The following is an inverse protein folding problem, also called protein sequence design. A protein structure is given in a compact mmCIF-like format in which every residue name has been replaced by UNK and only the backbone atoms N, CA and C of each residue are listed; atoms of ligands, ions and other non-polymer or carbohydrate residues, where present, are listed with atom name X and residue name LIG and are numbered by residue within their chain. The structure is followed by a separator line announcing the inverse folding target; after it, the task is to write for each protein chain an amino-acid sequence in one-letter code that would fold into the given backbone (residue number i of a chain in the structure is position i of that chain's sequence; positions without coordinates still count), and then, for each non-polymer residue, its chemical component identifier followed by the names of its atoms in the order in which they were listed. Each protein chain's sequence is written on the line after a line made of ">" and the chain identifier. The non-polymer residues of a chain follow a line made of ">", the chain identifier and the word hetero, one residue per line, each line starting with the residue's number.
data_IF_243564154439
#
_entry.id   IF_243564154439
#
_cell.length_a   1.000
_cell.length_b   1.000
_cell.length_c   1.000
_cell.angle_alpha   90.00
_cell.angle_beta   90.00
_cell.angle_gamma   90.00
#
_symmetry.space_group_name_H-M   'P 1'
#
loop_
_entity.id
_entity.type
_entity.pdbx_description
1 polymer ?
#
# COMPACT_ATOMS: atom_id res chain seq x y z
N UNK A 1 3.88 -21.14 -13.85
CA UNK A 1 5.40 -20.87 -13.41
C UNK A 1 5.98 -21.93 -15.50
N UNK A 2 6.35 -21.16 -15.78
CA UNK A 2 6.96 -21.96 -17.47
C UNK A 2 8.36 -22.50 -16.50
N UNK A 3 8.74 -23.63 -17.35
CA UNK A 3 9.71 -25.30 -16.79
C UNK A 3 10.92 -24.10 -17.78
N UNK A 4 11.59 -23.56 -16.08
CA UNK A 4 13.14 -22.79 -16.44
C UNK A 4 14.10 -23.17 -17.02
N UNK A 5 13.47 -23.74 -18.52
CA UNK A 5 15.38 -24.45 -19.39
C UNK A 5 16.54 -23.15 -18.72
N UNK A 6 17.76 -23.86 -17.81
CA UNK A 6 18.21 -23.08 -17.27
C UNK A 6 19.58 -22.59 -18.23
N UNK A 7 19.53 -23.44 -20.02
CA UNK A 7 20.11 -23.13 -20.92
C UNK A 7 19.42 -21.92 -21.43
N UNK A 8 17.93 -21.66 -21.88
CA UNK A 8 17.00 -20.73 -22.57
C UNK A 8 17.34 -19.00 -21.83
N UNK A 9 17.29 -19.25 -20.18
CA UNK A 9 17.32 -18.47 -19.37
C UNK A 9 18.76 -17.68 -19.36
N UNK A 10 20.05 -18.32 -19.34
CA UNK A 10 21.75 -17.75 -19.88
C UNK A 10 21.65 -16.80 -21.23
N UNK A 11 20.20 -17.46 -22.15
CA UNK A 11 20.54 -17.05 -23.31
C UNK A 11 19.78 -15.85 -23.37
N UNK A 12 18.79 -15.93 -22.58
CA UNK A 12 18.01 -14.85 -22.68
C UNK A 12 18.84 -13.64 -22.18
N UNK A 13 19.14 -13.65 -20.92
CA UNK A 13 19.80 -12.79 -19.94
C UNK A 13 21.13 -12.33 -20.73
N UNK A 14 22.08 -12.90 -21.92
CA UNK A 14 22.97 -12.36 -22.63
C UNK A 14 22.19 -11.95 -23.88
N UNK A 15 20.78 -12.30 -24.42
CA UNK A 15 20.57 -10.92 -25.54
C UNK A 15 20.26 -9.70 -24.82
N UNK A 16 19.29 -9.97 -23.76
CA UNK A 16 18.79 -8.39 -23.02
C UNK A 16 20.25 -7.42 -23.27
N UNK A 17 21.25 -8.44 -22.50
CA UNK A 17 22.58 -7.25 -22.36
C UNK A 17 22.81 -6.66 -23.31
N UNK A 18 23.11 -7.73 -24.32
CA UNK A 18 23.68 -7.33 -25.94
C UNK A 18 22.94 -6.57 -26.71
N UNK A 19 21.19 -6.44 -26.50
CA UNK A 19 20.34 -5.54 -27.05
C UNK A 19 20.41 -4.02 -26.53
N UNK A 20 20.74 -4.34 -24.77
CA UNK A 20 20.28 -2.61 -23.78
C UNK A 20 21.71 -2.07 -24.34
N UNK A 21 22.91 -3.00 -24.20
CA UNK A 21 24.27 -1.94 -23.80
C UNK A 21 24.52 -1.53 -25.77
N UNK A 22 23.86 -2.09 -26.42
CA UNK A 22 24.42 -1.70 -28.09
C UNK A 22 23.26 -1.10 -28.58
N UNK A 23 22.08 -0.67 -28.04
CA UNK A 23 20.91 0.00 -28.63
C UNK A 23 21.23 2.02 -28.46
N UNK A 24 21.82 2.40 -27.83
CA UNK A 24 22.47 3.51 -28.14
C UNK A 24 23.39 3.37 -29.24
N UNK A 25 24.63 2.76 -29.07
CA UNK A 25 26.02 3.05 -30.00
C UNK A 25 25.54 2.37 -31.34
N UNK A 26 24.86 1.48 -31.91
CA UNK A 26 24.74 0.73 -32.71
C UNK A 26 24.15 1.07 -33.86
N UNK A 27 22.09 1.63 -33.10
CA UNK A 27 21.17 1.77 -34.08
C UNK A 27 21.02 3.56 -34.41
N UNK A 28 21.92 4.59 -33.82
CA UNK A 28 21.38 5.29 -34.25
C UNK A 28 20.43 6.47 -35.06
N UNK A 29 19.44 6.09 -34.12
CA UNK A 29 17.90 6.10 -34.43
C UNK A 29 17.56 7.38 -33.05
N UNK A 30 17.12 8.05 -33.60
CA UNK A 30 16.80 9.40 -32.66
C UNK A 30 15.15 8.89 -31.95
N UNK A 31 14.42 7.70 -32.97
CA UNK A 31 13.16 7.17 -32.04
C UNK A 31 13.14 6.34 -31.15
N UNK A 32 14.50 5.56 -30.49
CA UNK A 32 14.56 4.43 -30.51
C UNK A 32 15.25 5.39 -28.70
N UNK A 33 15.91 6.32 -28.39
CA UNK A 33 16.42 6.70 -27.50
C UNK A 33 15.66 6.45 -26.81
N UNK A 34 14.40 7.00 -26.22
CA UNK A 34 13.53 6.48 -24.90
C UNK A 34 13.28 5.04 -24.64
N UNK A 35 13.43 3.99 -25.61
CA UNK A 35 13.10 2.85 -25.84
C UNK A 35 14.03 2.19 -24.54
N UNK A 36 13.68 1.24 -23.47
CA UNK A 36 14.25 0.80 -22.69
C UNK A 36 13.85 -1.04 -22.52
N UNK A 37 14.62 -1.73 -22.50
CA UNK A 37 14.58 -3.17 -22.68
C UNK A 37 13.98 -3.55 -20.94
N UNK A 38 12.70 -4.35 -21.09
CA UNK A 38 12.66 -4.52 -19.58
C UNK A 38 13.19 -6.02 -19.50
N UNK A 39 12.55 -7.24 -20.40
CA UNK A 39 12.92 -8.29 -20.21
C UNK A 39 13.07 -9.08 -21.66
N UNK A 40 13.42 -10.23 -21.80
CA UNK A 40 14.01 -10.80 -22.74
C UNK A 40 12.95 -12.56 -22.25
N UNK A 41 12.28 -13.07 -22.89
CA UNK A 41 12.10 -14.43 -23.22
C UNK A 41 12.29 -15.28 -24.38
N UNK A 42 12.91 -16.21 -24.21
CA UNK A 42 13.45 -17.55 -25.03
C UNK A 42 12.48 -18.72 -24.88
N UNK A 43 11.78 -19.21 -26.24
CA UNK A 43 11.35 -20.61 -26.37
C UNK A 43 12.05 -21.86 -25.61
N UNK A 44 11.75 -22.52 -25.40
CA UNK A 44 12.21 -23.97 -25.08
C UNK A 44 13.16 -24.59 -25.78
N UNK A 45 12.74 -24.37 -27.55
CA UNK A 45 13.54 -24.68 -28.37
C UNK A 45 14.81 -23.63 -28.87
N UNK A 46 15.16 -22.60 -28.32
CA UNK A 46 15.69 -21.58 -28.35
C UNK A 46 15.32 -20.97 -30.11
N UNK A 47 14.49 -20.81 -30.30
CA UNK A 47 13.97 -20.33 -31.84
C UNK A 47 13.48 -19.22 -31.92
N UNK A 48 12.73 -18.55 -30.75
CA UNK A 48 12.24 -17.41 -30.44
C UNK A 48 12.20 -17.25 -29.40
N UNK A 49 12.73 -15.07 -29.43
CA UNK A 49 13.34 -14.45 -27.92
C UNK A 49 12.55 -13.58 -28.04
N UNK A 50 11.46 -13.30 -27.23
CA UNK A 50 10.44 -12.19 -27.32
C UNK A 50 10.80 -11.44 -26.52
N UNK A 51 11.15 -9.65 -26.41
CA UNK A 51 12.35 -9.07 -26.26
C UNK A 51 10.29 -7.94 -25.78
N UNK A 52 11.12 -7.83 -24.28
CA UNK A 52 9.80 -6.58 -24.01
C UNK A 52 10.60 -5.30 -23.58
N UNK A 53 9.64 -4.35 -24.66
CA UNK A 53 10.03 -3.03 -24.30
C UNK A 53 9.17 -1.99 -23.75
N UNK A 54 10.00 -0.80 -23.21
CA UNK A 54 8.74 0.10 -22.84
C UNK A 54 9.30 1.13 -23.63
N UNK A 55 8.30 2.31 -23.32
CA UNK A 55 8.71 4.00 -23.99
C UNK A 55 8.27 4.55 -22.59
N UNK A 56 9.66 5.28 -22.21
CA UNK A 56 9.36 6.80 -21.36
C UNK A 56 8.97 8.22 -22.34
N UNK A 57 7.55 7.85 -21.87
CA UNK A 57 7.03 9.06 -22.99
C UNK A 57 6.57 10.35 -21.46
N UNK A 58 6.95 11.55 -21.66
CA UNK A 58 6.96 12.37 -21.10
C UNK A 58 5.13 13.16 -20.88
N UNK A 59 5.18 13.18 -22.33
CA UNK A 59 4.46 14.02 -23.23
C UNK A 59 2.72 13.97 -23.47
N UNK A 60 1.97 13.10 -22.61
CA UNK A 60 0.55 12.99 -23.36
C UNK A 60 0.66 12.28 -24.79
N UNK A 61 1.19 12.08 -25.38
CA UNK A 61 1.44 11.36 -26.56
C UNK A 61 1.99 10.07 -26.87
N UNK A 62 1.89 9.08 -26.77
CA UNK A 62 2.32 7.55 -26.07
C UNK A 62 2.32 6.73 -27.37
N UNK A 63 1.10 6.65 -27.66
CA UNK A 63 0.87 6.20 -29.19
C UNK A 63 1.22 6.20 -30.53
N UNK A 64 1.72 7.38 -30.71
CA UNK A 64 1.79 8.23 -31.48
C UNK A 64 3.71 7.93 -31.73
N UNK A 65 4.52 7.86 -30.36
CA UNK A 65 6.10 7.50 -29.97
C UNK A 65 6.23 6.30 -30.50
N UNK A 66 4.86 5.03 -29.12
CA UNK A 66 5.02 3.72 -29.26
C UNK A 66 5.18 3.28 -30.88
N UNK A 67 4.22 3.85 -31.71
CA UNK A 67 4.05 3.14 -33.01
C UNK A 67 5.53 3.57 -33.88
N UNK A 68 5.93 4.40 -33.02
CA UNK A 68 7.37 5.03 -34.59
C UNK A 68 8.82 4.42 -33.81
N UNK A 69 8.70 3.95 -32.42
CA UNK A 69 9.87 3.04 -31.90
C UNK A 69 9.71 1.68 -32.24
N UNK A 70 8.21 1.12 -32.35
CA UNK A 70 7.82 -0.18 -32.84
C UNK A 70 8.38 -0.11 -34.35
N UNK A 71 8.04 0.86 -34.89
CA UNK A 71 8.73 0.78 -36.99
C UNK A 71 10.12 0.34 -36.07
N UNK A 72 11.03 1.45 -35.85
CA UNK A 72 12.26 1.45 -35.99
C UNK A 72 13.34 0.12 -35.31
N UNK A 73 12.38 -0.46 -34.48
CA UNK A 73 12.68 -1.68 -33.80
C UNK A 73 12.51 -2.95 -34.82
N UNK A 74 11.36 -3.09 -35.48
CA UNK A 74 11.11 -3.78 -36.77
C UNK A 74 12.45 -3.89 -37.69
N UNK A 75 12.74 -2.61 -38.16
CA UNK A 75 13.98 -1.93 -38.87
C UNK A 75 15.13 -2.98 -38.34
N UNK A 76 15.74 -2.21 -37.39
CA UNK A 76 16.79 -2.97 -36.92
C UNK A 76 16.75 -4.44 -36.23
N UNK A 77 15.57 -5.03 -36.50
CA UNK A 77 15.64 -6.25 -36.15
C UNK A 77 16.72 -7.40 -37.06
N UNK A 78 16.88 -7.12 -38.14
CA UNK A 78 17.77 -7.83 -38.65
C UNK A 78 19.75 -7.45 -38.24
N UNK A 79 19.59 -6.08 -37.94
CA UNK A 79 21.24 -5.95 -37.53
C UNK A 79 21.36 -6.39 -35.99
N UNK A 80 20.37 -5.75 -35.23
CA UNK A 80 20.46 -6.49 -33.59
C UNK A 80 20.79 -8.36 -33.38
N UNK A 81 19.51 -8.81 -34.25
CA UNK A 81 20.64 -10.16 -34.86
C UNK A 81 21.71 -10.73 -35.19
N UNK A 82 21.84 -10.51 -36.10
CA UNK A 82 23.12 -10.40 -36.45
C UNK A 82 24.57 -9.78 -35.34
N UNK A 83 24.38 -9.10 -34.78
CA UNK A 83 25.07 -8.52 -33.50
C UNK A 83 24.98 -9.42 -32.46
N UNK A 84 23.45 -9.76 -32.01
CA UNK A 84 23.50 -11.02 -30.78
C UNK A 84 24.40 -12.25 -31.22
N UNK A 85 24.24 -13.01 -32.46
CA UNK A 85 25.12 -13.60 -33.20
C UNK A 85 26.71 -13.60 -32.83
N UNK A 86 27.00 -12.34 -32.99
CA UNK A 86 28.42 -12.23 -33.41
C UNK A 86 28.89 -12.24 -31.59
N UNK A 87 28.23 -12.04 -30.82
CA UNK A 87 28.38 -11.34 -29.36
C UNK A 87 28.04 -12.83 -28.37
N UNK A 88 27.03 -13.26 -29.04
CA UNK A 88 26.85 -14.65 -28.25
C UNK A 88 27.08 -16.12 -28.86
N UNK A 89 28.03 -15.91 -29.24
CA UNK A 89 28.88 -17.30 -30.45
C UNK A 89 27.72 -17.90 -30.41
N UNK A 90 26.24 -17.70 -30.84
CA UNK A 90 25.25 -18.86 -30.90
C UNK A 90 25.53 -19.15 -32.29
N UNK A 91 25.18 -20.78 -32.67
CA UNK A 91 25.46 -21.42 -33.98
C UNK A 91 23.77 -20.88 -34.87
N UNK A 92 23.25 -21.05 -33.78
CA UNK A 92 21.76 -20.89 -34.54
C UNK A 92 21.25 -19.51 -33.42
N UNK A 93 20.93 -18.06 -34.24
CA UNK A 93 20.51 -16.81 -33.70
C UNK A 93 19.00 -17.19 -33.79
N UNK A 94 18.36 -16.85 -32.36
CA UNK A 94 16.73 -17.11 -32.54
C UNK A 94 16.38 -15.67 -33.32
N UNK A 95 15.01 -16.01 -33.68
CA UNK A 95 14.31 -15.09 -33.77
C UNK A 95 13.97 -13.96 -33.03
N UNK A 96 13.85 -12.63 -33.07
CA UNK A 96 13.81 -11.23 -31.94
C UNK A 96 12.24 -11.26 -32.24
N UNK A 97 11.24 -11.26 -31.54
CA UNK A 97 10.05 -10.81 -31.18
C UNK A 97 9.89 -9.29 -30.39
N UNK A 98 9.31 -8.21 -30.88
CA UNK A 98 9.31 -7.33 -30.11
C UNK A 98 7.94 -6.84 -29.15
N UNK A 99 7.82 -7.13 -27.88
CA UNK A 99 6.39 -7.00 -27.41
C UNK A 99 6.88 -5.93 -26.59
N UNK A 100 5.79 -5.03 -26.86
CA UNK A 100 5.62 -3.75 -25.76
C UNK A 100 5.14 -4.05 -24.95
N UNK A 101 5.84 -3.47 -24.15
CA UNK A 101 5.66 -3.80 -22.24
C UNK A 101 4.62 -2.76 -21.91
N UNK A 102 3.27 -3.15 -21.63
CA UNK A 102 2.20 -2.29 -21.21
C UNK A 102 3.04 -2.64 -19.62
N UNK A 103 4.00 -1.30 -19.40
CA UNK A 103 4.04 -1.05 -17.84
C UNK A 103 2.70 0.05 -17.72
N UNK A 104 2.03 -0.40 -16.82
CA UNK A 104 0.59 0.47 -16.85
C UNK A 104 1.28 2.23 -16.19
N UNK A 105 0.94 3.25 -16.45
CA UNK A 105 1.25 3.73 -15.75
C UNK A 105 0.70 4.30 -14.08
N UNK A 106 0.65 3.01 -13.34
CA UNK A 106 0.12 2.68 -12.30
C UNK A 106 0.97 3.58 -10.92
N UNK A 107 1.67 4.18 -11.47
CA UNK A 107 1.93 5.77 -11.00
C UNK A 107 1.12 6.99 -10.66
N UNK A 108 0.20 6.61 -11.73
CA UNK A 108 -1.04 7.54 -11.40
C UNK A 108 -2.24 7.29 -10.86
N UNK A 109 -2.21 5.92 -10.79
CA UNK A 109 -3.76 4.85 -9.60
C UNK A 109 -3.05 5.50 -8.52
N UNK A 110 -1.69 5.50 -8.05
CA UNK A 110 -1.17 5.31 -6.46
C UNK A 110 -1.07 6.83 -6.71
N UNK A 111 -0.95 7.75 -7.34
CA UNK A 111 -0.96 9.04 -7.25
C UNK A 111 -2.24 9.59 -6.89
N UNK A 112 -3.39 9.26 -7.34
CA UNK A 112 -4.95 9.55 -7.34
C UNK A 112 -5.33 9.11 -5.93
N UNK A 113 -4.88 7.45 -5.74
CA UNK A 113 -5.03 7.16 -3.77
C UNK A 113 -4.61 8.13 -2.97
N UNK A 114 -3.20 8.76 -3.77
CA UNK A 114 -2.31 9.62 -2.88
C UNK A 114 -3.28 11.05 -2.19
N UNK A 115 -3.78 11.42 -3.12
CA UNK A 115 -4.70 12.65 -3.31
C UNK A 115 -5.81 12.36 -3.24
N UNK A 116 -6.15 11.09 -3.42
CA UNK A 116 -8.14 11.35 -2.33
C UNK A 116 -7.14 11.17 -0.65
N UNK A 117 -6.73 10.02 -0.47
CA UNK A 117 -6.22 10.03 0.99
C UNK A 117 -5.89 11.33 1.91
N UNK A 118 -5.25 12.35 1.37
CA UNK A 118 -4.98 13.56 1.62
C UNK A 118 -6.08 14.52 1.52
N UNK A 119 -6.45 14.41 0.63
CA UNK A 119 -8.11 15.19 0.85
C UNK A 119 -9.42 14.61 2.28
N UNK A 120 -9.48 13.50 2.07
CA UNK A 120 -10.06 12.57 3.33
C UNK A 120 -9.29 13.31 4.38
N UNK A 121 -8.12 13.04 4.54
CA UNK A 121 -7.48 13.57 6.22
C UNK A 121 -7.21 15.05 6.71
N UNK A 122 -7.36 16.13 5.99
CA UNK A 122 -7.89 17.46 5.51
C UNK A 122 -8.60 17.73 5.92
N UNK A 123 -10.23 16.78 5.21
CA UNK A 123 -11.16 17.12 6.00
C UNK A 123 -11.46 16.43 7.43
N UNK A 124 -11.34 15.39 7.58
CA UNK A 124 -11.23 14.80 8.76
C UNK A 124 -10.80 15.95 10.23
N UNK A 125 -9.81 16.15 9.48
CA UNK A 125 -8.80 17.94 10.23
C UNK A 125 -9.72 18.44 10.60
N UNK A 126 -10.12 19.75 9.48
CA UNK A 126 -11.31 20.47 9.63
C UNK A 126 -12.20 19.86 10.34
N UNK A 127 -12.90 19.20 10.95
CA UNK A 127 -14.04 18.12 11.47
C UNK A 127 -13.89 18.13 12.72
N UNK A 128 -12.42 17.97 13.33
CA UNK A 128 -11.88 17.79 14.55
C UNK A 128 -11.95 18.62 15.02
N UNK A 129 -11.34 20.02 14.52
CA UNK A 129 -11.18 21.06 15.16
C UNK A 129 -12.62 21.58 15.34
N UNK A 130 -13.57 21.74 14.66
CA UNK A 130 -14.85 22.20 15.28
C UNK A 130 -15.59 21.14 15.86
N UNK A 131 -14.95 20.08 16.19
CA UNK A 131 -15.91 18.69 17.07
C UNK A 131 -16.01 19.58 18.38
N UNK A 132 -17.11 19.38 19.01
CA UNK A 132 -17.38 19.30 20.89
C UNK A 132 -17.37 17.66 20.70
N UNK A 133 -16.66 17.56 22.13
CA UNK A 133 -16.70 16.69 22.66
C UNK A 133 -18.16 16.44 23.10
N UNK A 134 -18.97 15.09 22.95
CA UNK A 134 -20.38 14.48 22.99
C UNK A 134 -20.66 14.04 23.77
N UNK A 135 -19.72 13.96 25.28
CA UNK A 135 -19.93 14.23 26.54
C UNK A 135 -20.01 15.16 27.44
N UNK A 136 -20.76 14.98 28.45
CA UNK A 136 -20.88 15.91 29.45
C UNK A 136 -19.16 16.02 30.26
N UNK A 137 -18.71 17.15 30.92
CA UNK A 137 -17.55 17.31 31.81
C UNK A 137 -17.98 16.33 32.61
N UNK A 138 -17.97 15.88 33.30
CA UNK A 138 -18.10 14.57 34.24
C UNK A 138 -19.29 13.14 34.07
N UNK A 139 -18.97 12.52 33.21
CA UNK A 139 -19.93 11.23 32.90
C UNK A 139 -19.91 10.15 33.63
N UNK A 140 -19.57 10.63 35.15
CA UNK A 140 -19.86 9.73 36.72
C UNK A 140 -21.35 9.98 37.30
N UNK A 141 -21.88 9.21 37.92
CA UNK A 141 -23.14 9.31 38.59
C UNK A 141 -22.81 9.77 39.89
N UNK A 142 -22.38 10.73 40.84
CA UNK A 142 -22.81 11.30 41.87
C UNK A 142 -24.10 10.84 42.75
N UNK A 143 -23.66 9.69 43.26
CA UNK A 143 -24.96 10.07 44.29
C UNK A 143 -24.98 10.94 45.41
N UNK A 144 -25.63 11.19 45.28
CA UNK A 144 -25.88 12.30 46.30
C UNK A 144 -25.91 12.07 47.77
N UNK A 145 -25.32 11.33 48.29
CA UNK A 145 -24.78 11.11 49.62
C UNK A 145 -24.68 12.81 50.65
N UNK A 146 -26.19 12.90 51.08
CA UNK A 146 -26.14 13.65 52.10
C UNK A 146 -24.79 13.87 52.49
N UNK A 147 -24.28 15.05 52.88
CA UNK A 147 -23.54 15.66 54.12
C UNK A 147 -23.98 15.68 55.17
N UNK A 148 -24.30 14.34 55.58
CA UNK A 148 -24.91 13.62 57.02
C UNK A 148 -23.28 14.40 57.91
N UNK A 149 -23.42 15.56 59.13
CA UNK A 149 -22.54 16.30 59.73
C UNK A 149 -21.08 14.83 60.19
N UNK A 150 -20.45 14.72 59.59
CA UNK A 150 -19.10 14.06 60.23
C UNK A 150 -18.63 14.65 60.98
N UNK A 151 -19.25 15.47 62.16
CA UNK A 151 -18.89 16.45 63.13
C UNK A 151 -18.93 15.56 64.61
N UNK A 152 -19.43 14.39 64.17
CA UNK A 152 -20.04 13.95 65.95
C UNK A 152 -19.46 12.39 66.38
N UNK A 153 -18.91 11.99 65.30
CA UNK A 153 -18.74 10.22 65.77
C UNK A 153 -16.82 9.87 65.98
N UNK A 154 -16.17 10.53 66.04
CA UNK A 154 -14.70 10.40 66.10
C UNK A 154 -14.38 11.51 66.85
N UNK A 155 -14.39 11.21 68.84
CA UNK A 155 -13.78 11.94 69.58
C UNK A 155 -12.46 11.72 69.66
N UNK A 156 -11.50 11.54 68.34
CA UNK A 156 -9.94 11.70 68.00
C UNK A 156 -9.65 13.16 67.75
N UNK A 157 -9.05 13.87 68.01
CA UNK A 157 -8.37 15.13 68.12
C UNK A 157 -7.48 14.87 66.95
N UNK A 158 -7.20 16.34 66.38
CA UNK A 158 -6.38 16.21 64.92
C UNK A 158 -4.97 15.22 64.87
N UNK A 159 -4.48 15.81 66.47
CA UNK A 159 -3.36 15.18 66.86
C UNK A 159 -3.33 13.74 66.87
N UNK A 160 -4.10 12.87 67.17
CA UNK A 160 -4.50 11.30 67.34
C UNK A 160 -4.52 11.16 66.41
N UNK A 161 -5.17 11.64 65.75
CA UNK A 161 -5.36 11.31 63.51
C UNK A 161 -4.27 10.89 63.02
N UNK A 162 -3.09 12.31 63.18
CA UNK A 162 -1.89 12.31 62.99
C UNK A 162 -0.93 11.65 63.17
N UNK A 163 -1.04 11.11 64.22
CA UNK A 163 -0.21 9.86 64.98
C UNK A 163 -0.45 8.86 64.67
N UNK A 164 -1.67 8.33 64.29
CA UNK A 164 -2.36 7.56 63.24
C UNK A 164 -2.07 6.85 62.18
N UNK A 165 -1.91 8.11 61.02
CA UNK A 165 -1.05 7.88 60.15
C UNK A 165 0.31 7.87 60.04
N UNK A 166 0.98 8.34 60.94
CA UNK A 166 2.50 8.03 61.12
C UNK A 166 2.51 7.02 61.66
N UNK A 167 2.06 6.02 62.18
CA UNK A 167 2.23 4.76 62.59
C UNK A 167 1.63 3.99 61.29
N UNK A 168 0.92 4.32 60.81
CA UNK A 168 0.80 3.27 59.34
C UNK A 168 1.69 3.70 58.65
N UNK A 169 2.25 4.84 57.95
CA UNK A 169 3.18 5.20 57.13
C UNK A 169 4.77 4.09 57.47
N UNK A 170 5.06 3.73 58.61
CA UNK A 170 5.76 3.34 59.35
C UNK A 170 5.40 1.39 59.29
N UNK A 171 4.39 1.10 58.39
CA UNK A 171 4.20 -0.25 58.25
C UNK A 171 5.11 -0.77 57.59
N UNK A 172 6.00 -1.59 57.51
CA UNK A 172 6.92 -2.18 56.10
C UNK A 172 6.06 -2.50 54.71
N UNK A 173 6.80 -1.28 54.05
CA UNK A 173 5.58 -1.90 52.69
C UNK A 173 6.59 -2.70 52.09
N UNK A 174 7.21 -3.74 52.13
CA UNK A 174 7.79 -4.63 51.58
C UNK A 174 6.91 -6.03 51.93
N UNK A 175 5.91 -6.70 51.81
CA UNK A 175 5.02 -7.42 51.94
C UNK A 175 3.97 -7.35 50.98
N UNK A 176 4.90 -6.90 49.52
CA UNK A 176 3.91 -7.08 48.21
C UNK A 176 3.74 -8.98 48.00
N UNK A 177 2.39 -8.79 48.58
CA UNK A 177 1.93 -10.72 48.26
C UNK A 177 1.46 -10.27 46.79
N UNK A 178 1.86 -10.87 45.81
CA UNK A 178 2.15 -11.50 44.60
C UNK A 178 0.54 -11.66 44.02
N UNK A 179 0.28 -10.76 43.25
CA UNK A 179 -1.17 -11.07 42.51
C UNK A 179 -1.37 -12.00 42.31
N UNK A 180 -2.48 -13.14 42.58
CA UNK A 180 -3.04 -13.95 42.30
C UNK A 180 -3.49 -14.17 41.49
N UNK A 181 -3.37 -13.20 40.08
CA UNK A 181 -4.56 -13.15 39.04
C UNK A 181 -3.83 -13.80 37.89
N UNK A 182 -4.64 -14.86 37.46
CA UNK A 182 -4.65 -16.06 36.27
C UNK A 182 -3.45 -15.43 35.19
N UNK A 183 -2.75 -15.66 34.74
CA UNK A 183 -1.79 -15.11 33.46
C UNK A 183 -3.25 -16.09 32.39
N UNK A 184 -3.67 -14.90 31.74
CA UNK A 184 -3.91 -15.22 30.57
C UNK A 184 -3.08 -15.60 29.56
N UNK A 185 -3.02 -16.99 29.16
CA UNK A 185 -2.09 -17.42 27.69
C UNK A 185 -2.35 -16.61 26.66
N UNK A 186 -1.64 -16.09 26.13
CA UNK A 186 -2.19 -15.13 24.96
C UNK A 186 -1.66 -16.63 24.16
N UNK A 187 -2.72 -17.35 23.12
CA UNK A 187 -2.47 -18.30 22.36
C UNK A 187 -1.85 -17.93 20.99
N UNK A 188 -0.46 -18.60 20.88
CA UNK A 188 0.00 -17.89 19.60
C UNK A 188 -1.06 -18.12 18.60
N UNK A 189 -1.59 -17.21 18.06
CA UNK A 189 -2.28 -17.28 16.65
C UNK A 189 -1.33 -17.99 15.44
N UNK A 190 -1.50 -19.44 15.37
CA UNK A 190 -0.58 -19.56 14.19
C UNK A 190 -0.68 -19.24 12.62
N UNK A 191 0.67 -18.90 12.19
CA UNK A 191 0.40 -18.23 11.33
C UNK A 191 -0.68 -18.31 10.05
N UNK A 192 -1.40 -17.35 9.73
CA UNK A 192 -2.61 -16.94 8.71
C UNK A 192 -1.91 -17.25 7.23
N UNK A 193 -1.90 -18.69 6.69
CA UNK A 193 -1.48 -18.64 5.45
C UNK A 193 -1.97 -17.98 4.66
N UNK A 194 -1.68 -17.16 3.79
CA UNK A 194 -2.36 -15.95 3.23
C UNK A 194 -2.83 -16.59 1.56
N UNK A 195 -3.67 -17.43 1.70
CA UNK A 195 -4.83 -18.01 0.40
C UNK A 195 -5.68 -16.68 0.33
N UNK A 196 -5.47 -16.24 -1.25
CA UNK A 196 -6.19 -15.08 -1.81
C UNK A 196 -8.03 -15.88 -1.61
N UNK A 197 -8.69 -15.19 -2.10
CA UNK A 197 -9.87 -15.47 -2.31
C UNK A 197 -10.98 -15.81 -1.66
N UNK A 198 -11.75 -15.21 -0.89
CA UNK A 198 -13.33 -14.81 -0.99
C UNK A 198 -13.78 -13.56 -0.36
N UNK A 199 -14.27 -12.12 -0.99
CA UNK A 199 -15.12 -11.02 -0.43
C UNK A 199 -16.47 -11.17 -1.05
N UNK A 200 -17.01 -11.04 0.38
CA UNK A 200 -18.54 -11.33 0.09
C UNK A 200 -19.02 -9.80 -0.28
N UNK A 201 -19.32 -9.82 -1.29
CA UNK A 201 -20.13 -8.42 -2.44
C UNK A 201 -21.11 -7.97 -1.91
N UNK A 202 -21.84 -7.65 -0.69
CA UNK A 202 -22.94 -7.42 -0.20
C UNK A 202 -23.21 -6.22 0.87
N UNK A 203 -22.74 -5.21 0.86
CA UNK A 203 -22.83 -4.03 1.79
C UNK A 203 -23.50 -2.60 1.03
N UNK A 204 -24.07 -2.71 0.21
CA UNK A 204 -24.49 -1.57 -0.47
C UNK A 204 -25.80 -1.23 -0.40
N UNK A 205 -26.61 -1.56 0.86
CA UNK A 205 -28.02 -1.68 0.86
C UNK A 205 -27.95 -0.87 2.65
N UNK A 206 -27.53 0.12 2.90
CA UNK A 206 -28.10 0.26 4.33
C UNK A 206 -27.55 1.76 4.42
N UNK A 207 -27.95 2.65 3.52
CA UNK A 207 -28.02 4.01 3.36
C UNK A 207 -28.83 5.03 2.64
N UNK A 208 -29.92 4.39 2.73
CA UNK A 208 -31.03 5.46 1.66
C UNK A 208 -32.49 4.82 2.38
N UNK A 209 -32.93 5.54 3.60
CA UNK A 209 -34.23 6.23 4.08
C UNK A 209 -33.90 6.98 5.21
N UNK A 210 -34.07 7.89 5.15
CA UNK A 210 -35.05 9.21 5.69
C UNK A 210 -34.63 10.94 5.49
N UNK A 211 -35.24 11.36 4.28
CA UNK A 211 -35.45 13.09 4.51
C UNK A 211 -37.13 13.15 5.11
N UNK A 212 -37.39 13.97 5.72
CA UNK A 212 -38.62 14.13 5.97
C UNK A 212 -39.01 15.60 5.11
N UNK A 213 -40.27 15.66 4.35
CA UNK A 213 -40.98 15.95 3.20
C UNK A 213 -41.04 17.81 4.14
N UNK A 214 -41.15 18.72 3.85
CA UNK A 214 -40.79 19.99 3.84
C UNK A 214 -41.64 20.48 2.66
N UNK A 215 -43.15 20.86 2.06
CA UNK A 215 -43.69 21.29 1.22
C UNK A 215 -44.35 22.60 1.77
N UNK A 216 -43.55 23.71 1.15
CA UNK A 216 -44.61 24.94 0.90
C UNK A 216 -44.69 25.83 -0.49
N UNK A 217 -45.44 24.93 -1.22
CA UNK A 217 -46.31 26.04 -2.11
C UNK A 217 -46.47 27.56 -2.10
N UNK A 218 -46.37 28.40 -2.99
CA UNK A 218 -47.04 29.74 -3.15
C UNK A 218 -46.65 29.89 -4.59
N UNK A 219 -47.57 29.64 -5.83
CA UNK A 219 -48.65 30.89 -6.97
C UNK A 219 -47.43 31.69 -7.71
N UNK A 220 -47.52 31.98 -8.83
CA UNK A 220 -47.76 32.77 -9.72
C UNK A 220 -46.72 33.85 -9.78
N UNK A 221 -46.67 34.19 -11.58
CA UNK A 221 -46.85 34.27 -12.13
C UNK A 221 -46.21 34.37 -13.83
#
# INVERSE_FOLDING_TARGET
>A
MQSTNPRAARIAALIQRVIASNMESTLHDKRLKNVTITDVHVTNDLQIAKVYWTTLSHTGNDDGERKRARTALNQAKGRLRSLVGAKAGLRLTPQLEFVFDEVPGEAHEIEDILVTARKRDEELAKLRASAQYAGDADPYRHDDFEQEDLADRSGATAAETERELDDLEHLDKDDYTEYAGDVVEVEELEDFDDDEDDVPSDMSQMAARTRPETTVDETRD
#
